data_IF_420560535632
#
_entry.id   IF_420560535632
#
_cell.length_a   1.000
_cell.length_b   1.000
_cell.length_c   1.000
_cell.angle_alpha   90.00
_cell.angle_beta   90.00
_cell.angle_gamma   90.00
#
_symmetry.space_group_name_H-M   'P 1'
#
loop_
_entity.id
_entity.type
_entity.pdbx_description
1 polymer ?
#
# COMPACT_ATOMS: atom_id res chain seq x y z
N UNK A 1 -15.64 0.86 -4.10
CA UNK A 1 -14.05 0.89 -4.03
C UNK A 1 -13.41 0.37 -2.41
N UNK A 2 -13.29 -0.95 -2.31
CA UNK A 2 -13.16 -1.71 -1.38
C UNK A 2 -12.26 -1.63 -0.62
N UNK A 3 -11.69 -0.71 0.31
CA UNK A 3 -10.13 -0.71 0.62
C UNK A 3 -10.34 -2.36 1.82
N UNK A 4 -11.33 -2.33 2.29
CA UNK A 4 -10.98 -3.54 3.44
C UNK A 4 -10.71 -4.85 2.42
N UNK A 5 -10.75 -4.74 1.54
CA UNK A 5 -10.40 -6.05 0.29
C UNK A 5 -9.30 -5.87 0.37
N UNK A 6 -9.09 -4.84 -0.47
CA UNK A 6 -7.46 -4.49 -0.61
C UNK A 6 -6.89 -4.72 0.48
N UNK A 7 -6.98 -4.52 1.38
CA UNK A 7 -6.30 -4.37 3.07
C UNK A 7 -5.69 -6.05 3.35
N UNK A 8 -6.91 -6.66 3.18
CA UNK A 8 -6.88 -8.09 3.13
C UNK A 8 -5.97 -8.79 2.55
N UNK A 9 -6.19 -8.52 1.02
CA UNK A 9 -5.75 -9.19 -0.12
C UNK A 9 -3.79 -8.42 0.00
N UNK A 10 -3.78 -7.28 0.45
CA UNK A 10 -2.07 -6.71 0.23
C UNK A 10 -1.32 -7.61 1.45
N UNK A 11 -2.59 -7.67 3.20
CA UNK A 11 -1.95 -8.03 4.22
C UNK A 11 -2.16 -9.67 4.40
N UNK A 12 -2.74 -10.15 3.03
CA UNK A 12 -2.43 -11.80 3.40
C UNK A 12 -1.15 -12.41 2.58
N UNK A 13 -0.52 -11.04 1.41
CA UNK A 13 0.56 -11.57 0.90
C UNK A 13 1.87 -11.26 1.75
N UNK A 14 1.63 -10.31 2.54
CA UNK A 14 2.75 -9.67 3.58
C UNK A 14 2.79 -10.27 4.65
N UNK A 15 2.02 -11.34 5.05
CA UNK A 15 1.92 -11.79 6.52
C UNK A 15 3.15 -13.11 6.68
N UNK A 16 3.99 -13.03 5.50
CA UNK A 16 5.25 -13.68 5.28
C UNK A 16 6.63 -12.95 6.01
N UNK A 17 6.19 -11.76 5.67
CA UNK A 17 7.21 -10.81 5.93
C UNK A 17 6.88 -9.83 7.12
N UNK A 18 6.02 -10.42 7.98
CA UNK A 18 5.30 -9.32 9.31
C UNK A 18 5.24 -8.03 9.06
N UNK A 19 4.73 -8.08 7.75
CA UNK A 19 4.38 -6.53 7.39
C UNK A 19 2.81 -6.75 7.01
N UNK A 20 2.33 -5.66 7.81
CA UNK A 20 1.08 -5.35 7.86
C UNK A 20 0.59 -3.62 7.22
N UNK A 21 -0.18 -3.61 6.77
CA UNK A 21 -1.20 -2.70 6.07
C UNK A 21 -1.67 -1.77 7.28
N UNK A 22 -1.13 -0.65 7.67
CA UNK A 22 -1.78 -0.04 8.83
C UNK A 22 -2.35 1.09 8.31
N UNK A 23 -2.58 1.93 7.19
CA UNK A 23 -4.06 2.86 6.46
C UNK A 23 -3.67 2.27 4.77
N UNK A 24 -4.47 2.76 4.09
CA UNK A 24 -4.68 3.35 2.88
C UNK A 24 -5.86 4.36 2.96
N UNK A 25 -5.02 4.99 2.25
CA UNK A 25 -5.61 6.36 1.80
C UNK A 25 -6.05 6.82 0.71
N UNK A 26 -6.60 7.72 -0.05
CA UNK A 26 -7.77 7.56 -1.15
C UNK A 26 -7.18 9.42 -1.11
N UNK A 27 -5.95 9.92 -1.86
CA UNK A 27 -6.24 11.61 -1.78
C UNK A 27 -6.61 12.02 -2.69
N UNK A 28 -7.19 12.82 -3.19
CA UNK A 28 -7.20 13.66 -4.11
C UNK A 28 -6.80 15.32 -4.02
N UNK A 29 -5.91 15.30 -4.81
CA UNK A 29 -5.20 17.26 -4.94
C UNK A 29 -5.54 17.60 -6.44
N UNK A 30 -6.56 18.29 -6.51
CA UNK A 30 -6.73 18.79 -7.69
C UNK A 30 -7.17 18.02 -8.99
N UNK A 31 -6.14 18.06 -9.67
CA UNK A 31 -6.09 16.89 -10.67
C UNK A 31 -5.40 15.52 -10.67
N UNK A 32 -4.69 15.61 -9.78
CA UNK A 32 -4.41 14.26 -9.61
C UNK A 32 -5.00 13.53 -8.09
N UNK A 33 -4.52 11.90 -8.35
CA UNK A 33 -5.06 11.20 -7.17
C UNK A 33 -3.85 10.78 -6.34
N UNK A 34 -3.75 10.53 -5.38
CA UNK A 34 -2.98 10.21 -4.56
C UNK A 34 -3.50 8.80 -4.00
N UNK A 35 -2.70 7.63 -4.17
CA UNK A 35 -3.24 6.18 -3.31
C UNK A 35 -1.93 6.08 -2.24
N UNK A 36 -1.94 6.53 -1.20
CA UNK A 36 -1.19 6.06 -0.10
C UNK A 36 -1.51 4.96 0.51
N UNK A 37 -0.76 4.39 1.17
CA UNK A 37 -0.33 2.90 1.40
C UNK A 37 1.01 2.86 2.59
N UNK A 38 0.00 2.99 3.86
CA UNK A 38 1.04 3.06 5.01
C UNK A 38 1.46 1.35 5.76
N UNK A 39 2.52 0.98 5.40
CA UNK A 39 2.81 -0.11 6.16
C UNK A 39 3.96 -0.35 7.43
N UNK A 40 3.03 -1.11 8.47
CA UNK A 40 3.86 -1.04 9.51
C UNK A 40 4.47 -2.50 9.61
N UNK A 41 5.45 -2.57 10.33
CA UNK A 41 6.11 -3.79 10.99
C UNK A 41 6.44 -4.10 11.83
N UNK A 42 6.53 -5.14 13.21
CA UNK A 42 6.77 -5.50 14.22
C UNK A 42 8.49 -5.86 14.21
N UNK A 43 9.20 -4.91 14.02
CA UNK A 43 10.63 -4.84 13.89
C UNK A 43 11.35 -4.23 13.31
N UNK A 44 10.51 -2.79 12.94
CA UNK A 44 11.43 -2.11 11.34
C UNK A 44 11.06 -2.49 10.25
N UNK A 45 11.02 -1.58 9.44
CA UNK A 45 11.45 -1.67 7.65
C UNK A 45 11.95 -1.01 7.09
N UNK A 46 12.66 -2.25 6.74
CA UNK A 46 13.69 -1.59 6.11
C UNK A 46 13.39 -1.35 4.38
N UNK A 47 14.28 -0.70 3.92
CA UNK A 47 14.07 -0.23 2.22
C UNK A 47 13.93 -1.40 1.08
N UNK A 48 14.48 -2.30 1.86
CA UNK A 48 14.46 -3.81 0.93
C UNK A 48 13.18 -4.10 0.58
N UNK A 49 12.46 -4.42 1.93
CA UNK A 49 11.12 -4.80 2.41
C UNK A 49 10.24 -3.44 1.90
N UNK A 50 10.38 -2.38 1.77
CA UNK A 50 9.52 -1.48 1.44
C UNK A 50 9.33 -1.74 -0.50
N UNK A 51 10.55 -2.01 -1.21
CA UNK A 51 10.58 -2.36 -2.50
C UNK A 51 9.91 -3.52 -3.16
N UNK A 52 10.12 -4.61 -2.14
CA UNK A 52 9.48 -5.89 -2.37
C UNK A 52 8.04 -5.74 -2.08
N UNK A 53 7.59 -4.98 -1.05
CA UNK A 53 6.31 -4.83 -0.95
C UNK A 53 5.69 -4.30 -2.08
N UNK A 54 6.46 -3.10 -2.17
CA UNK A 54 6.15 -2.61 -3.41
C UNK A 54 5.85 -3.37 -4.69
N UNK A 55 6.15 -3.78 -4.90
CA UNK A 55 6.20 -4.77 -6.33
C UNK A 55 5.26 -6.08 -6.11
N UNK A 56 4.99 -6.36 -5.05
CA UNK A 56 3.68 -7.31 -4.39
C UNK A 56 2.45 -6.28 -4.24
N UNK A 57 2.30 -5.62 -3.82
CA UNK A 57 1.15 -4.40 -3.80
C UNK A 57 0.42 -3.96 -5.27
N UNK A 58 1.67 -3.33 -5.83
CA UNK A 58 1.71 -2.94 -7.67
C UNK A 58 0.26 -3.79 -8.19
N UNK A 59 0.86 -4.46 -8.59
CA UNK A 59 0.00 -5.73 -9.25
C UNK A 59 -1.92 -6.01 -8.18
N UNK A 60 -1.26 -6.20 -7.04
CA UNK A 60 -2.77 -6.47 -6.16
C UNK A 60 -3.72 -4.89 -6.60
N UNK A 61 -3.30 -3.84 -6.45
CA UNK A 61 -3.55 -2.26 -6.81
C UNK A 61 -4.17 -2.57 -8.26
N UNK A 62 -3.81 -2.87 -9.10
CA UNK A 62 -4.06 -2.64 -10.28
C UNK A 62 -5.09 -3.80 -10.90
N UNK A 63 -5.27 -4.78 -9.91
CA UNK A 63 -6.50 -5.94 -10.28
C UNK A 63 -7.81 -5.46 -9.55
N UNK A 64 -7.09 -4.70 -8.33
CA UNK A 64 -8.52 -4.54 -7.63
C UNK A 64 -8.84 -3.46 -7.54
N UNK A 65 -8.14 -2.02 -8.38
CA UNK A 65 -8.26 -0.40 -8.21
C UNK A 65 -8.36 -0.34 -9.49
N UNK A 66 -9.43 -0.30 -9.89
CA UNK A 66 -10.10 -0.09 -11.44
C UNK A 66 -9.80 2.11 -11.19
N UNK A 67 -9.38 2.41 -11.06
CA UNK A 67 -9.58 3.87 -11.28
C UNK A 67 -9.05 4.14 -12.55
N UNK A 68 -10.24 4.69 -13.52
CA UNK A 68 -9.62 5.69 -14.79
C UNK A 68 -8.92 6.47 -14.97
N UNK A 69 -8.80 6.93 -13.98
CA UNK A 69 -8.08 8.08 -13.98
C UNK A 69 -6.28 7.93 -13.79
N UNK A 70 -5.23 8.71 -13.91
CA UNK A 70 -4.36 8.57 -13.84
C UNK A 70 -4.09 8.95 -12.38
N UNK A 71 -3.97 7.96 -11.08
CA UNK A 71 -3.13 8.21 -9.68
C UNK A 71 -1.47 7.66 -9.88
N UNK A 72 -0.86 8.49 -8.37
CA UNK A 72 0.62 8.29 -7.71
C UNK A 72 0.17 7.42 -7.25
N UNK A 73 0.48 6.39 -7.01
CA UNK A 73 0.98 5.04 -5.76
C UNK A 73 2.01 5.87 -4.86
N UNK A 74 1.78 5.98 -3.79
CA UNK A 74 2.96 6.06 -2.93
C UNK A 74 2.77 5.43 -1.59
N UNK A 75 3.43 4.59 -1.46
CA UNK A 75 4.00 3.26 -0.64
C UNK A 75 5.10 4.02 0.43
N UNK A 76 4.80 3.93 2.04
CA UNK A 76 5.47 4.49 2.79
C UNK A 76 5.66 3.55 3.95
N UNK A 77 6.33 3.25 4.89
CA UNK A 77 6.80 2.83 5.95
C UNK A 77 6.51 3.04 6.96
N UNK A 78 5.77 3.36 8.01
CA UNK A 78 5.22 4.12 9.45
C UNK A 78 6.68 4.10 9.95
N UNK A 79 7.35 4.79 10.18
CA UNK A 79 8.51 5.71 10.99
C UNK A 79 8.03 5.68 12.03
N UNK A 80 7.98 5.08 13.12
CA UNK A 80 7.43 4.94 14.27
C UNK A 80 9.23 6.09 15.04
N UNK A 81 9.14 7.08 15.15
CA UNK A 81 10.06 8.30 15.46
C UNK A 81 9.93 8.18 16.87
#
# INVERSE_FOLDING_TARGET
MDFENLKFCINKKLEIKNIFVDNIGYIKKGKYNFLEIILDKVGGLDLDEVVDATQIISPIIEKNVNIKDNYILDISSKERG
#
